data_IF_123223611551
#
_entry.id   IF_123223611551
#
_cell.length_a   1.000
_cell.length_b   1.000
_cell.length_c   1.000
_cell.angle_alpha   90.00
_cell.angle_beta   90.00
_cell.angle_gamma   90.00
#
_symmetry.space_group_name_H-M   'P 1'
#
loop_
_entity.id
_entity.type
_entity.pdbx_description
1 polymer ?
#
# COMPACT_ATOMS: atom_id res chain seq x y z
N UNK A 1 -14.46 3.74 -12.62
CA UNK A 1 -13.10 3.48 -12.04
C UNK A 1 -12.42 2.45 -13.40
N UNK A 2 -12.92 1.99 -14.37
CA UNK A 2 -12.42 0.95 -15.29
C UNK A 2 -11.71 2.35 -16.57
N UNK A 3 -12.82 2.82 -16.60
CA UNK A 3 -12.43 3.30 -17.60
C UNK A 3 -11.83 4.59 -17.24
N UNK A 4 -11.21 5.14 -16.22
CA UNK A 4 -10.75 6.20 -15.44
C UNK A 4 -9.04 6.29 -15.17
N UNK A 5 -9.02 4.78 -14.94
CA UNK A 5 -8.15 4.59 -14.18
C UNK A 5 -6.85 3.19 -14.83
N UNK A 6 -7.52 2.40 -15.79
CA UNK A 6 -6.88 1.84 -16.83
C UNK A 6 -5.56 2.01 -17.28
N UNK A 7 -5.27 3.54 -18.00
CA UNK A 7 -4.54 4.28 -18.66
C UNK A 7 -3.48 4.51 -17.19
N UNK A 8 -3.80 5.07 -16.46
CA UNK A 8 -3.02 5.26 -15.34
C UNK A 8 -2.46 3.99 -14.71
N UNK A 9 -2.57 2.87 -14.21
CA UNK A 9 -2.33 1.63 -13.83
C UNK A 9 -1.23 1.35 -14.65
N UNK A 10 -1.50 1.27 -16.54
CA UNK A 10 -0.70 0.73 -17.11
C UNK A 10 0.68 1.40 -17.52
N UNK A 11 0.29 3.03 -17.14
CA UNK A 11 1.58 3.40 -17.21
C UNK A 11 2.65 3.92 -16.12
N UNK A 12 2.11 3.53 -14.99
CA UNK A 12 2.66 2.92 -13.59
C UNK A 12 3.62 1.42 -13.95
N UNK A 13 3.11 0.67 -14.72
CA UNK A 13 3.36 -0.30 -14.46
C UNK A 13 4.51 -0.39 -15.85
N UNK A 14 5.06 0.12 -17.00
CA UNK A 14 5.34 0.83 -17.60
C UNK A 14 6.64 1.58 -17.01
N UNK A 15 6.43 2.10 -15.69
CA UNK A 15 7.59 3.05 -15.57
C UNK A 15 8.05 2.55 -14.63
N UNK A 16 7.79 1.17 -14.11
CA UNK A 16 8.22 -0.19 -12.78
C UNK A 16 8.83 -0.92 -13.53
N UNK A 17 8.94 -1.30 -14.98
CA UNK A 17 9.99 -2.04 -15.69
C UNK A 17 11.22 -0.76 -16.43
N UNK A 18 10.72 0.54 -16.59
CA UNK A 18 11.97 1.36 -16.59
C UNK A 18 12.57 1.23 -15.41
N UNK A 19 12.64 1.48 -14.45
CA UNK A 19 13.08 1.42 -13.19
C UNK A 19 13.68 0.11 -12.71
N UNK A 20 12.79 -0.76 -12.73
CA UNK A 20 13.99 -1.91 -12.68
C UNK A 20 15.13 -2.39 -13.87
N UNK A 21 14.97 -1.85 -15.23
CA UNK A 21 15.91 -1.91 -16.26
C UNK A 21 17.50 -1.37 -15.33
N UNK A 22 16.83 -0.01 -14.96
CA UNK A 22 17.85 1.19 -13.77
C UNK A 22 19.16 0.20 -13.22
N UNK A 23 17.95 -0.58 -12.17
CA UNK A 23 18.36 -1.14 -11.42
C UNK A 23 19.07 -2.51 -11.85
N UNK A 24 19.08 -3.15 -12.69
CA UNK A 24 19.83 -4.11 -13.46
C UNK A 24 20.81 -4.00 -13.94
N UNK A 25 21.00 -2.64 -14.16
CA UNK A 25 22.19 -2.16 -15.10
C UNK A 25 23.21 -1.57 -14.07
N UNK A 26 22.91 -1.83 -12.50
CA UNK A 26 23.87 -1.23 -11.31
C UNK A 26 23.07 0.12 -10.12
N UNK A 27 22.48 0.54 -10.65
CA UNK A 27 21.93 1.26 -9.87
C UNK A 27 21.16 0.92 -9.05
N UNK A 28 21.33 1.62 -7.86
CA UNK A 28 20.96 1.38 -6.45
C UNK A 28 19.25 2.38 -6.03
N UNK A 29 18.47 1.76 -5.41
CA UNK A 29 17.10 2.71 -4.62
C UNK A 29 18.17 3.35 -3.67
N UNK A 30 17.63 4.82 -4.04
CA UNK A 30 17.81 6.00 -2.86
C UNK A 30 16.36 6.62 -2.71
N UNK A 31 16.72 7.90 -1.81
CA UNK A 31 15.91 9.23 -1.23
C UNK A 31 15.60 9.86 -2.76
N UNK A 32 14.89 10.29 -3.24
CA UNK A 32 14.68 11.23 -4.73
C UNK A 32 14.75 12.83 -3.36
N UNK A 33 15.74 13.39 -4.39
CA UNK A 33 16.09 14.27 -3.64
C UNK A 33 14.50 15.28 -3.79
N UNK A 34 14.22 15.05 -5.34
CA UNK A 34 12.96 16.68 -5.98
C UNK A 34 12.10 16.22 -4.73
N UNK A 35 11.63 15.52 -3.78
CA UNK A 35 10.67 14.67 -2.42
C UNK A 35 11.53 15.15 -0.72
N UNK A 36 12.46 15.88 -1.26
CA UNK A 36 12.82 16.18 0.00
C UNK A 36 12.11 17.33 0.90
N UNK A 37 11.66 18.29 0.29
CA UNK A 37 10.57 19.44 0.80
C UNK A 37 9.22 18.58 1.96
N UNK A 38 9.07 17.31 0.78
CA UNK A 38 7.83 16.91 1.79
C UNK A 38 8.13 15.70 2.89
N UNK A 39 9.56 15.20 2.36
CA UNK A 39 9.87 14.17 3.86
C UNK A 39 10.45 15.52 4.75
N UNK A 40 10.54 16.55 5.23
CA UNK A 40 11.11 17.41 6.17
C UNK A 40 10.32 18.57 6.41
N UNK A 41 8.99 18.74 5.28
CA UNK A 41 7.82 19.60 5.66
C UNK A 41 6.77 19.15 6.81
N UNK A 42 6.24 20.03 7.66
CA UNK A 42 5.27 19.52 9.13
C UNK A 42 4.29 19.73 8.62
N UNK A 43 3.83 18.09 8.23
CA UNK A 43 2.68 17.65 7.94
C UNK A 43 2.12 16.16 8.54
N UNK A 44 0.99 15.87 8.45
CA UNK A 44 -0.19 14.34 8.66
C UNK A 44 -0.82 13.89 8.50
N UNK A 45 -1.37 12.52 8.23
CA UNK A 45 -2.12 11.97 7.39
C UNK A 45 -3.20 12.62 8.00
N UNK A 46 -4.44 12.66 7.34
CA UNK A 46 -5.77 12.64 8.21
C UNK A 46 -5.88 11.97 9.33
N UNK A 47 -6.53 12.03 10.09
CA UNK A 47 -7.31 11.25 11.27
C UNK A 47 -7.65 10.22 11.10
N UNK A 48 -7.27 8.91 11.67
CA UNK A 48 -8.07 7.79 11.74
C UNK A 48 -9.06 7.34 12.33
N UNK A 49 -10.19 6.91 11.45
CA UNK A 49 -10.97 6.65 11.92
C UNK A 49 -10.88 5.75 12.76
N UNK A 50 -12.34 6.21 14.61
CA UNK A 50 -12.03 5.35 15.39
C UNK A 50 -12.01 3.73 15.62
N UNK A 51 -12.80 2.92 14.43
CA UNK A 51 -13.32 1.80 13.63
C UNK A 51 -11.83 1.06 13.22
N UNK A 52 -10.79 1.95 13.37
CA UNK A 52 -9.38 1.08 12.85
C UNK A 52 -8.16 1.97 13.61
N UNK A 53 -8.40 2.40 14.73
CA UNK A 53 -7.41 3.64 15.22
C UNK A 53 -6.49 1.92 16.16
N UNK A 54 -7.14 0.94 16.43
CA UNK A 54 -7.10 -0.18 17.45
C UNK A 54 -6.16 -0.92 16.36
N UNK A 55 -5.33 -1.32 16.01
CA UNK A 55 -4.62 -2.36 14.97
C UNK A 55 -3.63 -3.40 15.22
N UNK A 56 -3.38 -3.56 17.00
CA UNK A 56 -2.86 -3.98 17.28
C UNK A 56 -2.78 -5.88 17.25
N UNK A 57 -3.61 -6.20 16.83
CA UNK A 57 -3.65 -7.88 16.02
C UNK A 57 -4.08 -7.58 14.42
N UNK A 58 -3.85 -8.07 13.54
CA UNK A 58 -4.12 -8.24 12.26
C UNK A 58 -4.23 -9.49 11.67
N UNK A 59 -5.16 -10.13 11.45
CA UNK A 59 -5.55 -11.77 10.45
C UNK A 59 -5.48 -10.87 8.80
N UNK A 60 -4.52 -12.22 8.32
CA UNK A 60 -4.86 -12.36 6.96
C UNK A 60 -5.48 -13.76 6.21
N UNK A 61 -6.43 -13.57 5.23
CA UNK A 61 -6.97 -14.89 4.83
C UNK A 61 -8.05 -14.59 3.97
N UNK A 62 -8.01 -16.01 2.90
CA UNK A 62 -8.34 -15.86 1.73
C UNK A 62 -9.91 -16.07 1.94
N UNK A 63 -10.99 -15.21 1.02
CA UNK A 63 -11.72 -14.88 0.89
C UNK A 63 -13.15 -16.08 0.48
N UNK A 64 -12.74 -17.18 1.07
CA UNK A 64 -13.34 -18.57 1.55
C UNK A 64 -14.25 -18.57 2.60
N UNK A 65 -15.81 -18.63 2.59
CA UNK A 65 -16.87 -18.56 3.69
C UNK A 65 -16.32 -18.56 4.88
N UNK A 66 -15.79 -20.25 4.84
CA UNK A 66 -15.27 -20.78 6.17
C UNK A 66 -14.31 -19.92 6.80
N UNK A 67 -13.22 -19.49 5.91
CA UNK A 67 -12.42 -18.61 6.42
C UNK A 67 -12.60 -17.54 6.74
N UNK A 68 -13.98 -16.48 6.09
CA UNK A 68 -14.11 -15.54 6.40
C UNK A 68 -15.21 -15.31 8.16
N UNK A 69 -15.19 -16.58 8.00
CA UNK A 69 -16.19 -16.65 9.49
C UNK A 69 -15.08 -16.55 10.57
N UNK A 70 -13.77 -17.45 10.56
CA UNK A 70 -13.25 -17.50 11.42
C UNK A 70 -12.03 -16.84 11.74
N UNK A 71 -11.67 -15.98 10.49
CA UNK A 71 -10.90 -14.08 10.64
C UNK A 71 -11.60 -13.36 11.70
N UNK A 72 -12.94 -13.45 10.90
CA UNK A 72 -13.62 -12.38 11.82
C UNK A 72 -14.12 -12.66 13.04
N UNK A 73 -14.05 -13.96 14.11
CA UNK A 73 -14.23 -14.50 15.35
C UNK A 73 -12.60 -14.72 15.48
N UNK A 74 -11.88 -14.60 15.24
CA UNK A 74 -10.29 -14.95 15.81
C UNK A 74 -10.07 -13.68 16.78
N UNK A 75 -10.57 -12.53 17.47
CA UNK A 75 -10.43 -11.83 18.15
C UNK A 75 -9.19 -10.94 17.45
N UNK A 76 -9.02 -10.92 16.66
CA UNK A 76 -8.02 -9.91 15.87
C UNK A 76 -9.09 -8.88 15.26
N UNK A 77 -8.17 -7.56 15.71
CA UNK A 77 -8.59 -6.36 14.98
C UNK A 77 -9.17 -5.96 13.91
N UNK A 78 -8.59 -6.71 12.60
CA UNK A 78 -8.91 -6.37 11.08
C UNK A 78 -8.69 -7.99 11.36
N UNK A 79 -9.33 -8.15 10.01
CA UNK A 79 -9.26 -9.13 9.02
C UNK A 79 -8.86 -8.97 7.21
N UNK A 80 -7.98 -8.83 6.82
CA UNK A 80 -7.26 -8.67 5.47
C UNK A 80 -7.73 -9.71 4.69
#
# INVERSE_FOLDING_TARGET
>A
LQREFRDHIRYAMECRREVQRRYNSGELPGFDPATRLIREGDWACALVPLAVANRTVEITGPVERKMIINALNSGAKVFM
#
